data_IF_186399618175
#
_entry.id   IF_186399618175
#
_cell.length_a   1.000
_cell.length_b   1.000
_cell.length_c   1.000
_cell.angle_alpha   90.00
_cell.angle_beta   90.00
_cell.angle_gamma   90.00
#
_symmetry.space_group_name_H-M   'P 1'
#
loop_
_entity.id
_entity.type
_entity.pdbx_description
1 polymer ?
#
# COMPACT_ATOMS: atom_id res chain seq x y z
N UNK A 1 70.90 -23.33 7.34
CA UNK A 1 71.13 -24.41 7.73
C UNK A 1 69.30 -24.36 9.21
N UNK A 2 68.40 -23.97 9.10
CA UNK A 2 67.76 -23.98 10.26
C UNK A 2 67.98 -24.62 11.69
N UNK A 3 68.51 -24.21 12.60
CA UNK A 3 68.07 -24.88 14.34
C UNK A 3 66.91 -26.43 14.14
N UNK A 4 67.60 -26.84 14.99
CA UNK A 4 66.56 -28.05 15.59
C UNK A 4 66.43 -28.37 16.53
N UNK A 5 65.09 -28.64 17.32
CA UNK A 5 64.69 -28.82 18.52
C UNK A 5 63.90 -30.28 18.73
N UNK A 6 64.14 -30.64 19.89
CA UNK A 6 63.20 -32.19 19.98
C UNK A 6 62.03 -31.76 20.92
N UNK A 7 60.96 -31.51 20.65
CA UNK A 7 59.96 -31.53 21.02
C UNK A 7 59.55 -32.53 22.35
N UNK A 8 59.63 -31.93 23.62
CA UNK A 8 59.28 -32.63 24.72
C UNK A 8 58.54 -33.62 24.61
N UNK A 9 57.23 -33.49 23.90
CA UNK A 9 56.04 -34.08 24.17
C UNK A 9 55.86 -35.34 23.18
N UNK A 10 56.17 -35.50 21.87
CA UNK A 10 56.45 -36.09 21.00
C UNK A 10 57.73 -37.29 20.92
N UNK A 11 59.01 -36.53 20.84
CA UNK A 11 60.43 -37.02 21.06
C UNK A 11 60.93 -36.62 19.59
N UNK A 12 60.28 -35.92 18.91
CA UNK A 12 60.61 -35.51 17.02
C UNK A 12 61.31 -34.71 17.13
N UNK A 13 62.26 -34.92 16.48
CA UNK A 13 63.61 -33.67 15.94
C UNK A 13 62.42 -32.48 14.86
N UNK A 14 62.20 -31.49 15.79
CA UNK A 14 61.40 -30.52 14.61
C UNK A 14 62.56 -29.26 14.48
N UNK A 15 62.06 -28.98 12.97
CA UNK A 15 63.25 -27.77 12.56
C UNK A 15 61.98 -26.74 13.75
N UNK A 16 63.34 -25.83 14.07
CA UNK A 16 62.96 -24.74 14.82
C UNK A 16 62.31 -23.51 14.27
N UNK A 17 61.62 -23.05 14.13
CA UNK A 17 60.69 -22.34 12.72
C UNK A 17 61.46 -21.56 12.83
N UNK A 18 61.98 -20.51 12.06
CA UNK A 18 63.06 -19.12 12.26
C UNK A 18 62.33 -17.98 12.08
N UNK A 19 61.03 -17.89 11.35
CA UNK A 19 59.95 -16.58 11.58
C UNK A 19 58.53 -17.20 12.12
N UNK A 20 59.08 -16.41 13.47
CA UNK A 20 57.92 -16.58 14.60
C UNK A 20 57.60 -15.14 14.54
N UNK A 21 55.97 -15.49 14.55
CA UNK A 21 55.72 -14.15 13.75
C UNK A 21 55.26 -13.42 15.35
N UNK A 22 55.87 -11.94 15.56
CA UNK A 22 55.78 -11.16 16.59
C UNK A 22 55.64 -9.30 16.60
N UNK A 23 54.62 -8.88 16.74
CA UNK A 23 54.39 -7.31 16.34
C UNK A 23 55.62 -6.72 16.68
N UNK A 24 56.61 -7.15 17.33
CA UNK A 24 58.37 -6.58 17.43
C UNK A 24 59.09 -7.20 16.73
N UNK A 25 58.71 -8.38 15.59
CA UNK A 25 60.15 -9.49 14.98
C UNK A 25 60.45 -8.22 13.58
N UNK A 26 61.22 -8.30 13.22
CA UNK A 26 61.68 -7.94 11.97
C UNK A 26 62.21 -9.45 11.36
N UNK A 27 61.49 -9.98 9.87
CA UNK A 27 62.36 -11.07 9.63
C UNK A 27 63.04 -10.29 8.22
N UNK A 28 64.27 -11.08 8.71
CA UNK A 28 65.58 -10.98 6.99
C UNK A 28 65.93 -11.98 6.57
N UNK A 29 66.28 -12.42 5.33
CA UNK A 29 66.69 -13.40 4.54
C UNK A 29 68.03 -12.96 4.04
N UNK A 30 69.03 -13.91 4.38
CA UNK A 30 70.19 -13.68 3.49
C UNK A 30 70.98 -14.30 2.20
N UNK A 31 69.46 -14.89 1.73
CA UNK A 31 69.62 -15.32 0.01
C UNK A 31 69.55 -14.41 -1.37
N UNK A 32 70.06 -14.21 -1.71
CA UNK A 32 70.22 -13.08 -3.59
C UNK A 32 69.07 -12.96 -3.88
N UNK A 33 68.27 -13.97 -4.06
CA UNK A 33 66.90 -14.20 -4.78
C UNK A 33 65.57 -14.15 -3.80
N UNK A 34 65.60 -13.83 -2.17
CA UNK A 34 64.28 -14.09 -1.48
C UNK A 34 63.44 -13.20 -1.49
N UNK A 35 62.20 -13.89 -2.02
CA UNK A 35 61.24 -13.01 -2.21
C UNK A 35 60.15 -13.00 -1.21
N UNK A 36 59.74 -12.14 -0.74
CA UNK A 36 58.16 -11.98 0.60
C UNK A 36 57.59 -11.85 -0.35
N UNK A 37 56.76 -12.45 -0.07
CA UNK A 37 55.14 -12.51 -1.12
C UNK A 37 54.06 -11.90 0.10
N UNK A 38 53.36 -11.08 -0.37
CA UNK A 38 51.80 -11.64 0.64
C UNK A 38 51.09 -11.95 -0.09
N UNK A 39 50.01 -12.63 0.57
CA UNK A 39 48.85 -13.23 0.12
C UNK A 39 48.01 -12.15 -0.27
N UNK A 40 47.41 -12.21 -1.13
CA UNK A 40 46.29 -11.10 -1.58
C UNK A 40 45.39 -11.31 -0.78
N UNK A 41 44.49 -10.10 -0.02
CA UNK A 41 43.36 -10.19 0.65
C UNK A 41 42.20 -10.91 -0.08
N UNK A 42 41.44 -11.91 0.66
CA UNK A 42 40.07 -12.31 -0.10
C UNK A 42 39.17 -11.53 -0.57
N UNK A 43 38.72 -11.74 -1.36
CA UNK A 43 36.96 -10.98 -1.95
C UNK A 43 36.16 -11.68 -1.23
N UNK A 44 35.51 -10.95 -0.45
CA UNK A 44 33.96 -11.10 0.26
C UNK A 44 33.14 -10.94 -0.09
N UNK A 45 32.91 -10.23 -1.54
CA UNK A 45 32.14 -9.19 -2.31
C UNK A 45 30.99 -10.77 -2.86
N UNK A 46 31.40 -11.65 -3.06
CA UNK A 46 30.52 -13.02 -3.28
C UNK A 46 29.82 -13.31 -2.27
N UNK A 47 29.77 -13.17 -1.02
CA UNK A 47 29.33 -13.52 -0.01
C UNK A 47 28.22 -12.48 0.58
N UNK A 48 28.51 -11.06 0.34
CA UNK A 48 27.89 -9.66 0.46
C UNK A 48 26.36 -10.28 -0.89
N UNK A 49 26.65 -11.21 -2.07
CA UNK A 49 25.82 -10.75 -3.07
C UNK A 49 25.07 -12.10 -2.58
N UNK A 50 25.38 -13.52 -2.01
CA UNK A 50 24.69 -14.17 -1.89
C UNK A 50 23.62 -14.17 -0.85
N UNK A 51 24.66 -13.01 0.35
CA UNK A 51 23.31 -13.04 1.90
C UNK A 51 22.29 -11.42 1.17
N UNK A 52 22.74 -10.87 -0.05
CA UNK A 52 21.72 -9.71 -0.39
C UNK A 52 20.75 -10.55 -1.43
N UNK A 53 21.16 -11.79 -2.01
CA UNK A 53 19.84 -12.89 -2.54
C UNK A 53 18.82 -13.22 -1.39
N UNK A 54 19.44 -13.88 -0.72
CA UNK A 54 18.83 -15.43 0.63
C UNK A 54 17.65 -14.06 1.30
N UNK A 55 18.14 -12.34 1.09
CA UNK A 55 16.91 -11.79 1.77
C UNK A 55 16.07 -10.94 0.80
N UNK A 56 16.08 -11.28 -0.56
CA UNK A 56 14.94 -11.14 -1.25
C UNK A 56 14.27 -12.58 -1.74
N UNK A 57 14.74 -13.29 -1.50
CA UNK A 57 13.84 -14.65 -1.43
C UNK A 57 12.73 -14.85 -0.60
N UNK A 58 13.41 -14.52 1.03
CA UNK A 58 13.02 -14.23 2.41
C UNK A 58 11.84 -13.24 1.84
N UNK A 59 12.04 -12.14 1.12
CA UNK A 59 11.04 -10.98 0.46
C UNK A 59 9.88 -11.92 -0.14
N UNK A 60 10.38 -11.88 -0.80
CA UNK A 60 9.19 -12.65 -2.28
C UNK A 60 8.54 -13.85 -0.99
N UNK A 61 9.00 -14.70 -0.63
CA UNK A 61 8.12 -15.58 0.23
C UNK A 61 7.57 -15.13 1.14
N UNK A 62 7.78 -13.76 2.28
CA UNK A 62 6.79 -13.27 3.08
C UNK A 62 6.11 -12.33 2.33
N UNK A 63 5.94 -12.20 0.77
CA UNK A 63 5.05 -11.23 0.05
C UNK A 63 5.33 -10.02 0.78
N UNK A 64 6.45 -9.80 1.38
CA UNK A 64 6.78 -8.31 1.73
C UNK A 64 7.53 -7.73 0.44
N UNK A 65 7.27 -6.12 -0.08
CA UNK A 65 7.29 -5.82 -0.93
C UNK A 65 9.55 -5.36 -1.06
N UNK A 66 9.77 -6.11 -1.85
CA UNK A 66 11.56 -6.38 -1.87
C UNK A 66 12.28 -5.04 -2.17
N UNK A 67 11.22 -3.64 -2.73
CA UNK A 67 11.71 -2.34 -2.61
C UNK A 67 11.60 -1.93 -1.57
N UNK A 68 11.20 -2.67 -0.22
CA UNK A 68 11.74 -1.70 1.00
C UNK A 68 13.17 -2.36 1.85
N UNK A 69 13.43 -2.81 0.94
CA UNK A 69 14.96 -3.61 1.45
C UNK A 69 16.33 -2.98 0.33
N UNK A 70 15.84 -2.88 -1.54
CA UNK A 70 16.44 -2.14 -1.98
C UNK A 70 16.11 -0.46 -2.09
N UNK A 71 17.05 0.34 -1.04
CA UNK A 71 17.09 1.64 -1.50
C UNK A 71 17.22 2.47 -2.69
N UNK A 72 17.90 1.63 -3.56
CA UNK A 72 17.90 2.06 -4.74
C UNK A 72 16.98 2.04 -6.27
N UNK A 73 15.71 2.44 -5.14
CA UNK A 73 14.58 2.74 -6.65
C UNK A 73 14.91 4.22 -7.10
N UNK A 74 15.69 4.51 -7.58
CA UNK A 74 15.91 5.50 -8.37
C UNK A 74 14.52 5.69 -9.71
N UNK A 75 13.96 6.59 -9.80
CA UNK A 75 13.19 6.71 -10.95
C UNK A 75 11.78 5.82 -11.46
N UNK A 76 11.28 5.10 -10.43
CA UNK A 76 10.37 4.60 -10.38
C UNK A 76 8.31 5.53 -10.40
N UNK A 77 8.02 5.10 -11.52
CA UNK A 77 7.00 5.48 -11.33
C UNK A 77 5.22 4.27 -10.47
N UNK A 78 4.51 6.03 -10.21
CA UNK A 78 3.31 5.39 -9.17
C UNK A 78 2.92 3.84 -9.41
N UNK A 79 2.57 3.45 -10.90
CA UNK A 79 2.10 2.59 -10.90
C UNK A 79 2.98 1.05 -11.10
N UNK A 80 4.66 1.51 -11.14
CA UNK A 80 5.25 0.55 -10.74
C UNK A 80 5.54 -0.10 -9.40
N UNK A 81 5.20 1.04 -8.41
CA UNK A 81 4.99 0.57 -6.93
C UNK A 81 3.72 0.02 -6.95
N UNK A 82 3.09 0.35 -7.24
CA UNK A 82 1.21 -0.15 -6.94
C UNK A 82 1.17 -2.30 -7.71
N UNK A 83 1.55 -1.77 -8.86
CA UNK A 83 2.26 -3.16 -9.18
C UNK A 83 2.91 -4.43 -8.48
N UNK A 84 4.39 -3.85 -7.82
CA UNK A 84 5.38 -4.06 -7.00
C UNK A 84 4.60 -4.51 -5.47
N UNK A 85 3.18 -3.77 -5.26
CA UNK A 85 2.03 -4.38 -3.81
C UNK A 85 1.35 -5.19 -3.87
N UNK A 86 1.03 -5.43 -5.21
CA UNK A 86 -0.31 -6.61 -5.73
C UNK A 86 -0.50 -7.66 -4.83
N UNK A 87 0.98 -8.24 -4.55
CA UNK A 87 0.96 -9.55 -3.42
C UNK A 87 0.64 -9.35 -2.34
N UNK A 88 1.53 -8.07 -1.85
CA UNK A 88 1.45 -7.19 -0.38
C UNK A 88 0.33 -6.95 0.36
N UNK A 89 -0.78 -6.35 -0.79
CA UNK A 89 -2.10 -5.68 -0.76
C UNK A 89 -2.92 -7.00 -0.53
N UNK A 90 -2.83 -7.89 -1.43
CA UNK A 90 -3.19 -9.56 -1.42
C UNK A 90 -3.39 -10.20 -0.05
N UNK A 91 -2.43 -10.29 0.45
CA UNK A 91 -1.82 -10.90 1.76
C UNK A 91 -2.74 -9.88 2.98
N UNK A 92 -2.76 -8.55 2.96
CA UNK A 92 -3.42 -7.89 4.11
C UNK A 92 -4.55 -7.70 3.56
N UNK A 93 -5.28 -8.19 2.46
CA UNK A 93 -6.40 -8.15 2.02
C UNK A 93 -7.18 -9.87 2.80
N UNK A 94 -6.31 -10.86 2.87
CA UNK A 94 -6.63 -11.99 3.77
C UNK A 94 -6.61 -12.11 5.52
N UNK A 95 -6.18 -11.11 5.56
CA UNK A 95 -5.60 -10.52 6.96
C UNK A 95 -7.25 -10.15 7.45
N UNK A 96 -7.47 -9.04 6.72
CA UNK A 96 -8.88 -8.11 6.77
C UNK A 96 -10.39 -9.30 6.92
N UNK A 97 -9.80 -9.84 5.76
CA UNK A 97 -11.17 -10.92 6.12
C UNK A 97 -11.09 -11.79 6.97
N UNK A 98 -10.29 -12.15 7.48
CA UNK A 98 -10.25 -13.53 8.77
C UNK A 98 -10.20 -12.39 10.01
N UNK A 99 -9.79 -11.05 9.93
CA UNK A 99 -9.97 -10.49 11.39
C UNK A 99 -11.30 -10.04 11.35
N UNK A 100 -12.20 -9.49 9.97
CA UNK A 100 -12.99 -8.77 9.88
C UNK A 100 -14.35 -10.10 11.11
N UNK A 101 -14.33 -11.12 10.02
CA UNK A 101 -14.71 -12.28 11.01
C UNK A 101 -14.89 -12.61 12.34
N UNK A 102 -13.85 -12.32 12.60
CA UNK A 102 -13.44 -12.62 14.41
C UNK A 102 -13.59 -11.32 14.94
N UNK A 103 -13.71 -9.92 14.48
CA UNK A 103 -14.40 -9.14 15.14
C UNK A 103 -16.01 -8.74 15.10
N UNK A 104 -16.20 -9.40 14.07
CA UNK A 104 -17.90 -9.47 13.68
C UNK A 104 -18.42 -10.57 14.99
N UNK A 105 -18.33 -11.53 15.24
CA UNK A 105 -18.31 -12.79 16.07
C UNK A 105 -18.35 -12.03 17.69
N UNK A 106 -17.19 -11.57 17.71
CA UNK A 106 -16.99 -10.47 19.41
C UNK A 106 -18.22 -9.71 19.27
N UNK A 107 -18.08 -8.54 18.39
CA UNK A 107 -19.36 -7.48 18.68
C UNK A 107 -20.53 -8.43 18.52
N UNK A 108 -21.27 -9.25 17.90
CA UNK A 108 -22.63 -9.94 18.10
C UNK A 108 -22.59 -10.35 19.56
N UNK A 109 -21.51 -10.78 20.19
CA UNK A 109 -21.25 -12.30 21.28
C UNK A 109 -21.76 -10.52 22.26
N UNK A 110 -20.65 -9.94 22.26
CA UNK A 110 -21.05 -8.58 23.26
C UNK A 110 -22.20 -7.26 23.04
N UNK A 111 -23.01 -7.48 21.78
CA UNK A 111 -24.11 -7.61 21.95
C UNK A 111 -25.47 -7.79 22.38
N UNK A 112 -25.06 -9.71 22.32
CA UNK A 112 -25.81 -10.40 22.85
C UNK A 112 -25.53 -10.51 24.20
N UNK A 113 -24.52 -10.00 25.12
CA UNK A 113 -24.61 -9.90 26.15
C UNK A 113 -24.93 -8.36 26.99
N UNK A 114 -25.32 -7.68 26.67
CA UNK A 114 -25.48 -5.74 26.60
C UNK A 114 -26.84 -6.22 26.67
N UNK A 115 -27.56 -7.85 26.07
CA UNK A 115 -29.28 -7.00 25.52
C UNK A 115 -29.92 -6.47 24.45
N UNK A 116 -28.61 -6.18 24.01
CA UNK A 116 -29.14 -5.33 22.44
C UNK A 116 -30.17 -6.19 22.11
N UNK A 117 -31.73 -5.95 21.44
CA UNK A 117 -32.38 -6.49 20.34
C UNK A 117 -32.34 -6.73 19.00
N UNK A 118 -31.50 -5.76 18.67
CA UNK A 118 -31.14 -5.44 17.31
C UNK A 118 -30.21 -7.08 16.62
N UNK A 119 -30.69 -7.65 15.56
CA UNK A 119 -29.95 -8.53 15.20
C UNK A 119 -28.69 -8.30 14.33
N UNK A 120 -27.56 -8.51 14.44
CA UNK A 120 -26.20 -7.99 14.51
C UNK A 120 -25.52 -9.10 13.26
N UNK A 121 -26.10 -10.32 12.71
CA UNK A 121 -25.74 -11.47 11.90
C UNK A 121 -25.33 -10.71 10.61
N UNK A 122 -25.98 -9.74 10.00
CA UNK A 122 -25.30 -9.06 8.77
C UNK A 122 -24.39 -8.14 8.82
N UNK A 123 -23.86 -7.90 10.32
CA UNK A 123 -23.16 -6.68 10.22
C UNK A 123 -21.84 -6.80 9.90
N UNK A 124 -21.06 -6.21 8.91
CA UNK A 124 -19.53 -5.89 8.33
C UNK A 124 -19.06 -5.15 9.15
N UNK A 125 -17.95 -5.44 9.30
CA UNK A 125 -16.79 -4.39 9.42
C UNK A 125 -16.12 -3.85 8.34
N UNK A 126 -16.18 -2.72 8.44
CA UNK A 126 -15.30 -2.09 7.50
C UNK A 126 -13.65 -1.24 7.59
N UNK A 127 -13.39 -2.17 6.77
CA UNK A 127 -11.66 -1.67 6.82
C UNK A 127 -11.24 -0.73 6.05
N UNK A 128 -10.29 0.27 6.09
CA UNK A 128 -9.70 0.97 5.02
C UNK A 128 -8.92 0.59 4.37
N UNK A 129 -9.14 0.87 2.93
CA UNK A 129 -8.39 0.19 1.99
C UNK A 129 -7.07 0.09 2.10
N UNK A 130 -6.49 -0.92 2.11
CA UNK A 130 -5.03 -0.71 2.00
C UNK A 130 -3.88 -0.59 0.94
N UNK A 131 -4.67 -0.16 0.12
CA UNK A 131 -3.82 -0.13 -1.42
C UNK A 131 -3.89 1.37 -1.28
N UNK A 132 -2.39 2.13 -1.93
CA UNK A 132 -2.23 3.74 -2.05
C UNK A 132 -3.01 4.02 -2.75
N UNK A 133 -4.06 4.71 -3.44
CA UNK A 133 -4.85 5.62 -4.10
C UNK A 133 -4.44 6.90 -3.87
N UNK A 134 -3.95 7.82 -4.52
CA UNK A 134 -4.24 8.89 -4.91
C UNK A 134 -5.22 10.15 -4.49
N UNK A 135 -5.63 10.79 -4.07
CA UNK A 135 -6.83 11.86 -4.20
C UNK A 135 -7.54 12.20 -5.82
N UNK A 136 -6.40 12.06 -6.52
CA UNK A 136 -6.56 12.94 -7.92
C UNK A 136 -7.40 11.63 -8.23
N UNK A 137 -6.76 9.98 -8.89
CA UNK A 137 -7.43 8.84 -9.00
C UNK A 137 -8.96 8.75 -8.48
N UNK A 138 -9.28 8.76 -7.32
CA UNK A 138 -10.38 9.06 -6.44
C UNK A 138 -11.22 9.84 -7.00
N UNK A 139 -10.75 11.16 -7.05
CA UNK A 139 -11.90 11.90 -7.70
C UNK A 139 -12.28 11.59 -8.73
N UNK A 140 -11.05 11.06 -9.75
CA UNK A 140 -11.87 10.69 -11.12
C UNK A 140 -12.53 9.70 -11.50
N UNK A 141 -12.19 8.60 -10.64
CA UNK A 141 -13.01 7.55 -10.38
C UNK A 141 -14.29 8.03 -9.97
N UNK A 142 -14.70 9.06 -9.09
CA UNK A 142 -15.64 9.25 -8.43
C UNK A 142 -16.70 10.00 -9.69
N UNK A 143 -16.12 10.81 -10.38
CA UNK A 143 -16.43 11.78 -11.53
C UNK A 143 -17.28 10.80 -12.50
N UNK A 144 -16.49 9.50 -12.76
CA UNK A 144 -16.72 8.58 -14.14
C UNK A 144 -18.16 7.85 -13.79
N UNK A 145 -18.10 6.87 -12.49
CA UNK A 145 -19.02 6.67 -11.67
C UNK A 145 -20.65 7.54 -11.54
N UNK A 146 -20.45 9.17 -10.95
CA UNK A 146 -21.35 9.72 -11.18
C UNK A 146 -21.77 9.80 -12.92
N UNK A 147 -20.92 9.69 -13.66
CA UNK A 147 -21.18 9.93 -15.12
C UNK A 147 -22.30 9.03 -15.72
N UNK A 148 -22.39 7.74 -14.88
CA UNK A 148 -23.06 6.77 -15.46
C UNK A 148 -24.07 6.65 -14.95
N UNK A 149 -24.65 7.42 -14.12
CA UNK A 149 -25.36 7.06 -13.34
C UNK A 149 -25.81 6.35 -12.15
N UNK A 150 -24.77 6.10 -11.06
CA UNK A 150 -24.50 6.11 -9.82
C UNK A 150 -24.81 6.95 -9.23
N UNK A 151 -25.74 6.67 -7.93
CA UNK A 151 -26.13 7.61 -6.82
C UNK A 151 -24.72 7.93 -5.95
N UNK A 152 -24.94 9.22 -5.26
CA UNK A 152 -24.04 9.54 -4.46
C UNK A 152 -23.88 9.37 -3.06
N UNK A 153 -24.70 8.65 -2.59
CA UNK A 153 -23.95 7.38 -1.95
C UNK A 153 -23.31 6.69 -2.01
N UNK A 154 -23.95 5.74 -2.86
CA UNK A 154 -23.22 4.76 -3.48
C UNK A 154 -21.36 5.36 -3.75
N UNK A 155 -21.52 6.30 -4.63
CA UNK A 155 -19.86 6.41 -4.61
C UNK A 155 -19.62 7.10 -3.53
N UNK A 156 -19.86 8.07 -2.55
CA UNK A 156 -19.30 8.30 -1.38
C UNK A 156 -18.66 6.95 -0.64
N UNK A 157 -19.57 5.92 -0.64
CA UNK A 157 -19.10 4.74 0.15
C UNK A 157 -17.72 4.64 -0.71
N UNK A 158 -18.06 4.25 -1.81
CA UNK A 158 -16.81 3.34 -2.78
C UNK A 158 -15.54 4.31 -2.70
N UNK A 159 -15.89 5.94 -2.48
CA UNK A 159 -14.73 6.53 -2.15
C UNK A 159 -13.61 6.12 -0.90
N UNK A 160 -14.71 5.20 0.45
CA UNK A 160 -13.88 5.22 1.59
C UNK A 160 -14.58 6.23 2.76
N UNK A 161 -15.99 7.20 2.54
CA UNK A 161 -16.37 7.84 3.35
C UNK A 161 -17.18 6.87 4.53
N UNK A 162 -17.37 7.48 5.88
CA UNK A 162 -17.68 6.84 7.16
C UNK A 162 -19.25 6.86 6.82
N UNK A 163 -20.34 6.06 7.36
CA UNK A 163 -21.63 5.80 7.45
C UNK A 163 -22.68 7.32 7.41
N UNK A 164 -22.50 7.97 8.52
CA UNK A 164 -22.11 9.06 9.31
C UNK A 164 -22.25 10.34 8.24
N UNK A 165 -20.93 9.98 7.60
CA UNK A 165 -20.33 11.37 6.48
C UNK A 165 -21.31 10.64 5.24
N UNK A 166 -21.11 9.65 4.54
CA UNK A 166 -22.28 9.68 3.70
C UNK A 166 -23.69 10.13 4.06
N UNK A 167 -23.91 9.97 5.01
CA UNK A 167 -25.51 10.88 5.49
C UNK A 167 -25.55 12.25 5.09
N UNK A 168 -24.53 12.87 5.69
CA UNK A 168 -24.28 13.88 5.75
C UNK A 168 -23.87 14.82 4.08
N UNK A 169 -23.60 14.14 3.73
CA UNK A 169 -23.05 14.62 2.08
C UNK A 169 -24.54 14.21 1.32
N UNK A 170 -24.91 13.55 1.51
CA UNK A 170 -26.23 13.37 0.74
C UNK A 170 -27.68 13.56 1.03
N UNK A 171 -27.86 14.28 2.34
CA UNK A 171 -28.49 15.40 3.22
C UNK A 171 -28.32 16.91 2.62
N UNK A 172 -26.88 16.98 2.32
CA UNK A 172 -26.48 18.62 1.70
C UNK A 172 -26.71 18.41 0.15
N UNK A 173 -26.45 17.38 0.18
CA UNK A 173 -26.87 17.48 -1.84
C UNK A 173 -28.68 17.59 -1.97
N UNK A 174 -29.53 16.60 -1.36
CA UNK A 174 -30.69 16.74 -1.64
C UNK A 174 -31.36 18.03 -1.16
N UNK A 175 -30.41 18.70 -0.10
CA UNK A 175 -31.23 20.55 0.49
C UNK A 175 -30.34 21.50 -0.55
N UNK A 176 -29.54 21.20 -1.15
CA UNK A 176 -29.26 22.02 -2.60
C UNK A 176 -30.00 21.93 -3.78
N UNK A 177 -30.43 20.69 -4.13
CA UNK A 177 -31.27 19.88 -4.83
C UNK A 177 -32.85 20.98 -4.71
N UNK A 178 -33.54 21.02 -3.59
CA UNK A 178 -34.64 21.39 -3.34
C UNK A 178 -34.80 23.27 -3.41
N UNK A 179 -33.49 23.54 -2.59
CA UNK A 179 -33.56 24.73 -2.81
C UNK A 179 -33.09 25.30 -4.83
N UNK A 180 -32.14 24.80 -5.12
CA UNK A 180 -32.15 24.71 -6.92
C UNK A 180 -33.70 24.83 -7.76
N UNK A 181 -34.53 23.64 -6.86
CA UNK A 181 -35.85 23.41 -7.80
C UNK A 181 -36.60 24.69 -7.16
N UNK A 182 -36.57 25.38 -6.06
CA UNK A 182 -37.33 26.52 -5.54
C UNK A 182 -37.13 27.46 -6.10
N UNK A 183 -36.02 27.95 -6.85
CA UNK A 183 -35.30 29.15 -7.64
C UNK A 183 -36.08 28.66 -9.18
N UNK A 184 -36.53 28.10 -9.48
CA UNK A 184 -36.97 27.41 -11.11
C UNK A 184 -38.12 28.23 -11.24
N UNK A 185 -38.38 29.35 -12.52
CA UNK A 185 -39.29 30.27 -12.68
C UNK A 185 -40.43 28.95 -12.60
N UNK A 186 -41.50 29.62 -12.28
CA UNK A 186 -43.14 28.80 -12.22
C UNK A 186 -43.07 28.36 -14.43
N UNK A 187 -43.67 26.82 -14.78
CA UNK A 187 -43.88 27.12 -16.34
C UNK A 187 -44.98 28.03 -16.45
N UNK A 188 -44.64 28.55 -17.78
CA UNK A 188 -45.37 29.76 -18.14
C UNK A 188 -46.82 29.03 -18.36
N UNK A 189 -48.12 29.31 -17.88
CA UNK A 189 -49.64 28.91 -18.46
C UNK A 189 -49.48 28.71 -19.61
N UNK A 190 -49.52 27.16 -20.27
CA UNK A 190 -50.32 26.60 -21.59
C UNK A 190 -51.53 27.61 -22.06
N UNK A 191 -51.41 28.22 -23.33
CA UNK A 191 -52.53 29.24 -23.82
C UNK A 191 -53.34 27.66 -23.74
N UNK A 192 -54.64 27.99 -22.85
CA UNK A 192 -55.89 27.96 -22.88
C UNK A 192 -56.33 27.52 -24.24
N UNK A 193 -56.43 26.63 -24.73
CA UNK A 193 -57.91 26.58 -26.15
C UNK A 193 -58.70 26.95 -25.86
N UNK A 194 -59.12 28.15 -25.26
CA UNK A 194 -60.32 28.86 -25.23
C UNK A 194 -60.76 30.21 -24.91
N UNK A 195 -60.11 31.07 -25.69
CA UNK A 195 -60.61 32.43 -25.77
C UNK A 195 -60.90 33.11 -27.11
N UNK A 196 -61.60 32.45 -28.03
CA UNK A 196 -62.07 32.55 -28.84
C UNK A 196 -63.05 33.84 -28.11
N UNK A 197 -62.90 35.05 -28.88
CA UNK A 197 -63.46 36.28 -28.79
C UNK A 197 -64.52 36.30 -29.38
N UNK A 198 -65.78 35.55 -28.36
CA UNK A 198 -67.61 35.50 -28.57
C UNK A 198 -68.14 36.80 -28.19
N UNK A 199 -68.12 38.04 -29.27
CA UNK A 199 -69.37 39.53 -29.33
C UNK A 199 -68.99 40.42 -29.29
N UNK A 200 -68.58 41.22 -29.84
CA UNK A 200 -68.96 42.41 -30.13
C UNK A 200 -69.30 43.07 -31.97
N UNK A 201 -70.43 42.74 -31.48
CA UNK A 201 -71.42 43.66 -33.22
C UNK A 201 -71.59 44.71 -32.96
N UNK A 202 -71.35 45.27 -34.36
CA UNK A 202 -72.68 46.44 -34.59
C UNK A 202 -72.22 48.01 -34.41
N UNK A 203 -71.40 48.66 -35.53
CA UNK A 203 -71.22 49.78 -35.55
C UNK A 203 -71.44 50.37 -37.43
N UNK A 204 -72.77 49.89 -37.95
CA UNK A 204 -73.00 50.58 -39.38
C UNK A 204 -73.12 51.93 -38.83
N UNK A 205 -72.10 53.23 -40.03
CA UNK A 205 -72.88 54.49 -40.60
C UNK A 205 -71.16 54.37 -41.44
N UNK A 206 -71.55 55.37 -42.59
CA UNK A 206 -70.82 56.12 -43.61
C UNK A 206 -70.47 55.50 -44.98
#
# INVERSE_FOLDING_TARGET
>A
KFAKKVDPATGLTTVEQPFVPSPSAIWASEGENAQFGQLDATDLSGFLKEHASDVRDMLILSQTPAYYYAGDLINISADTINALDILHVAKIREHIAAFGEAFEDVMTLAAAQAGVPEDYTEAEVRWANPAHITLAVKADAATKLKSIGYPLDVIAEEMGETPSRVRRITAGAASQALLAASLLPAPAPAPTAGNLDDGQGGALDG
#
